data_IF_373428488276
#
_entry.id   IF_373428488276
#
_cell.length_a   1.000
_cell.length_b   1.000
_cell.length_c   1.000
_cell.angle_alpha   90.00
_cell.angle_beta   90.00
_cell.angle_gamma   90.00
#
_symmetry.space_group_name_H-M   'P 1'
#
loop_
_entity.id
_entity.type
_entity.pdbx_description
1 polymer ?
#
# COMPACT_ATOMS: atom_id res chain seq x y z
N UNK A 1 14.86 -0.51 -27.65
CA UNK A 1 14.52 0.18 -26.56
C UNK A 1 14.24 -0.68 -25.74
N UNK A 2 15.07 -1.49 -24.52
CA UNK A 2 14.25 -1.97 -23.69
C UNK A 2 12.73 -1.71 -23.48
N UNK A 3 11.75 -2.43 -22.98
CA UNK A 3 10.62 -2.13 -22.37
C UNK A 3 10.49 -1.49 -20.78
N UNK A 4 10.23 -0.03 -20.74
CA UNK A 4 9.96 0.30 -18.87
C UNK A 4 9.27 -0.72 -18.27
N UNK A 5 9.86 -1.09 -17.05
CA UNK A 5 8.73 -1.74 -15.85
C UNK A 5 8.04 -0.79 -15.48
N UNK A 6 6.71 -1.07 -15.47
CA UNK A 6 5.85 -0.57 -15.00
C UNK A 6 4.76 -0.89 -13.95
N UNK A 7 4.87 -0.55 -12.63
CA UNK A 7 4.25 -1.40 -11.54
C UNK A 7 2.85 -0.34 -10.91
N UNK A 8 2.02 -0.54 -10.44
CA UNK A 8 1.06 -0.24 -9.71
C UNK A 8 0.25 -0.45 -8.52
N UNK A 9 0.45 0.05 -7.53
CA UNK A 9 -0.28 -0.14 -5.94
C UNK A 9 -1.50 0.76 -5.72
N UNK A 10 -2.07 -0.36 -5.58
CA UNK A 10 -3.76 0.26 -5.18
C UNK A 10 -3.83 0.35 -4.02
N UNK A 11 -4.59 1.07 -2.90
CA UNK A 11 -4.35 0.95 -1.68
C UNK A 11 -5.88 2.28 -1.03
N UNK A 12 -6.57 2.00 0.02
CA UNK A 12 -7.36 2.89 0.78
C UNK A 12 -7.15 3.71 1.03
N UNK A 13 -6.10 3.80 2.16
CA UNK A 13 -6.09 5.30 2.64
C UNK A 13 -4.94 5.93 1.89
N UNK A 14 -4.50 7.67 2.48
CA UNK A 14 -3.24 7.86 2.10
C UNK A 14 -2.14 7.67 3.57
N UNK A 15 -1.31 6.84 3.57
CA UNK A 15 -0.31 6.14 4.47
C UNK A 15 -0.36 4.84 4.49
N UNK A 16 -1.30 3.79 3.86
CA UNK A 16 -0.83 2.48 3.47
C UNK A 16 0.01 2.27 2.49
N UNK A 17 0.19 3.10 1.68
CA UNK A 17 1.48 2.90 0.27
C UNK A 17 3.03 2.73 1.12
N UNK A 18 2.70 4.00 2.29
CA UNK A 18 4.15 3.69 3.04
C UNK A 18 4.35 2.66 4.07
N UNK A 19 3.12 2.25 4.66
CA UNK A 19 3.31 1.14 5.25
C UNK A 19 3.91 0.00 5.33
N UNK A 20 2.80 -0.50 3.98
CA UNK A 20 2.64 -2.33 3.41
C UNK A 20 4.13 -1.87 2.10
N UNK A 21 4.41 -0.86 0.76
CA UNK A 21 5.02 -1.03 0.15
C UNK A 21 5.97 0.27 0.16
N UNK A 22 6.70 0.69 1.37
CA UNK A 22 6.83 2.32 0.74
C UNK A 22 8.93 1.41 0.17
N UNK A 23 9.44 0.93 0.67
CA UNK A 23 10.49 0.28 0.26
C UNK A 23 10.40 -0.22 -0.95
N UNK A 24 9.62 -1.12 -1.27
CA UNK A 24 9.37 -2.07 -2.69
C UNK A 24 9.04 -0.70 -3.53
N UNK A 25 8.43 0.24 -3.83
CA UNK A 25 8.03 1.68 -3.99
C UNK A 25 9.45 2.11 -4.23
N UNK A 26 10.08 2.54 -3.22
CA UNK A 26 11.35 3.22 -3.37
C UNK A 26 12.53 2.28 -4.24
N UNK A 27 12.72 1.13 -4.30
CA UNK A 27 13.47 -0.13 -4.70
C UNK A 27 13.41 0.02 -6.66
N UNK A 28 12.26 0.08 -7.10
CA UNK A 28 11.55 0.20 -8.13
C UNK A 28 11.89 1.49 -8.71
N UNK A 29 11.45 2.49 -8.01
CA UNK A 29 11.81 4.32 -8.83
C UNK A 29 13.15 4.65 -9.13
N UNK A 30 14.10 4.08 -7.15
CA UNK A 30 15.50 3.92 -7.73
C UNK A 30 16.08 3.09 -9.16
N UNK A 31 15.24 2.19 -9.97
CA UNK A 31 15.65 1.32 -10.57
C UNK A 31 15.49 1.52 -11.87
N UNK A 32 15.01 3.15 -11.72
CA UNK A 32 13.73 3.37 -13.21
C UNK A 32 12.82 2.72 -13.61
N UNK A 33 12.06 2.09 -13.02
CA UNK A 33 10.84 1.70 -13.51
C UNK A 33 9.57 2.68 -13.10
N UNK A 34 8.74 2.95 -14.05
CA UNK A 34 7.40 3.63 -13.68
C UNK A 34 6.62 3.06 -12.46
N UNK A 35 6.69 3.46 -11.42
CA UNK A 35 5.61 3.17 -10.73
C UNK A 35 4.81 4.12 -9.91
N UNK A 36 3.24 4.17 -10.17
CA UNK A 36 2.14 4.89 -9.78
C UNK A 36 1.82 4.35 -8.96
N UNK A 37 0.74 5.08 -7.72
CA UNK A 37 0.21 4.45 -6.41
C UNK A 37 -1.45 5.55 -6.69
N UNK A 38 -2.48 4.46 -6.45
CA UNK A 38 -4.11 4.68 -6.72
C UNK A 38 -4.12 4.59 -5.17
N UNK A 39 -4.79 5.58 -5.06
CA UNK A 39 -5.92 5.95 -3.44
C UNK A 39 -7.02 6.13 -3.80
N UNK A 40 -8.19 4.86 -2.95
CA UNK A 40 -9.32 5.11 -3.47
C UNK A 40 -9.99 6.27 -2.54
N UNK A 41 -9.80 6.34 -1.48
CA UNK A 41 -10.21 7.27 -0.12
C UNK A 41 -9.14 8.71 0.34
N UNK A 42 -9.59 9.54 0.74
CA UNK A 42 -8.45 10.42 1.69
C UNK A 42 -8.56 9.75 2.59
N UNK A 43 -9.10 8.36 3.39
CA UNK A 43 -8.79 8.72 4.87
C UNK A 43 -9.76 9.49 5.79
N UNK A 44 -10.54 10.10 5.48
CA UNK A 44 -11.02 11.37 6.32
C UNK A 44 -11.96 10.51 7.64
N UNK A 45 -11.80 9.20 7.96
CA UNK A 45 -12.92 9.20 9.06
C UNK A 45 -11.27 8.65 9.88
N UNK A 46 -10.65 8.80 9.72
CA UNK A 46 -9.19 8.18 10.10
C UNK A 46 -8.57 9.40 11.93
N UNK A 47 -7.73 8.18 12.47
CA UNK A 47 -7.75 9.48 14.12
C UNK A 47 -6.66 10.15 13.32
N UNK A 48 -5.89 11.29 14.31
CA UNK A 48 -5.06 12.05 14.48
C UNK A 48 -4.14 12.29 15.66
N UNK A 49 -2.95 11.88 15.05
CA UNK A 49 -2.01 12.07 16.48
C UNK A 49 -1.48 13.49 17.21
N UNK A 50 -1.23 13.81 18.08
CA UNK A 50 -0.95 14.65 19.06
C UNK A 50 -1.95 16.23 18.36
N UNK A 51 -2.02 17.08 19.44
CA UNK A 51 -2.85 17.97 19.34
C UNK A 51 -2.85 19.18 18.22
N UNK A 52 -1.54 18.96 17.44
CA UNK A 52 -1.87 20.50 16.37
C UNK A 52 -2.27 20.28 15.51
N UNK A 53 -2.78 18.80 14.87
CA UNK A 53 -3.92 19.08 13.60
C UNK A 53 -5.07 18.23 14.17
N UNK A 54 -5.28 18.13 15.76
CA UNK A 54 -6.35 17.17 16.05
C UNK A 54 -7.82 17.84 15.53
N UNK A 55 -7.71 18.89 15.44
CA UNK A 55 -9.32 19.64 14.64
C UNK A 55 -9.23 19.75 13.37
N UNK A 56 -8.79 18.63 12.64
CA UNK A 56 -8.84 18.62 11.52
C UNK A 56 -9.91 17.12 11.05
N UNK A 57 -10.38 16.42 11.84
CA UNK A 57 -11.09 15.35 12.03
C UNK A 57 -12.56 15.48 12.02
N UNK A 58 -13.39 14.24 11.26
CA UNK A 58 -14.35 14.69 10.85
C UNK A 58 -15.81 14.25 11.83
N UNK A 59 -14.82 14.75 13.13
CA UNK A 59 -16.29 14.93 14.15
C UNK A 59 -16.20 16.56 14.59
N UNK A 60 -15.19 17.24 14.31
CA UNK A 60 -14.64 18.90 14.05
C UNK A 60 -14.82 19.06 12.56
N UNK A 61 -13.54 19.74 12.25
CA UNK A 61 -13.57 20.51 10.56
C UNK A 61 -13.73 19.80 9.53
N UNK A 62 -13.91 18.55 9.54
CA UNK A 62 -13.94 17.57 8.33
C UNK A 62 -13.05 18.00 7.81
N UNK A 63 -11.41 18.40 7.77
CA UNK A 63 -10.78 18.49 6.86
C UNK A 63 -9.58 18.04 6.95
N UNK A 64 -9.40 16.81 7.31
CA UNK A 64 -8.32 15.65 7.29
C UNK A 64 -8.15 14.78 6.01
N UNK A 65 -9.29 14.76 5.23
CA UNK A 65 -8.94 14.46 3.93
C UNK A 65 -8.30 15.38 2.70
N UNK A 66 -8.70 16.23 3.03
CA UNK A 66 -7.80 17.32 2.35
C UNK A 66 -6.56 17.65 2.66
N UNK A 67 -6.19 17.57 4.07
CA UNK A 67 -4.77 17.89 4.44
C UNK A 67 -4.08 16.57 4.12
N UNK A 68 -4.44 15.48 4.04
CA UNK A 68 -4.13 14.19 4.08
C UNK A 68 -3.77 13.87 2.34
N UNK A 69 -4.32 14.94 1.35
CA UNK A 69 -3.81 15.17 -0.07
C UNK A 69 -2.07 15.11 0.14
N UNK A 70 -1.90 16.13 0.66
CA UNK A 70 -0.36 17.05 1.08
C UNK A 70 0.38 16.22 1.32
N UNK A 71 -0.19 14.99 2.45
CA UNK A 71 0.97 14.21 3.26
C UNK A 71 1.08 13.26 2.28
N UNK A 72 0.65 12.33 1.75
CA UNK A 72 0.63 11.55 0.54
C UNK A 72 1.62 11.96 -0.45
N UNK A 73 0.90 13.71 -0.86
CA UNK A 73 1.73 14.13 -1.89
C UNK A 73 3.70 14.13 -1.68
N UNK A 74 3.58 14.19 -0.31
CA UNK A 74 5.16 14.08 0.17
C UNK A 74 5.45 12.87 0.13
N UNK A 75 4.87 11.75 0.77
CA UNK A 75 5.05 10.65 1.16
C UNK A 75 5.43 9.95 -0.34
N UNK A 76 4.77 10.42 -1.16
CA UNK A 76 4.90 9.68 -2.52
C UNK A 76 6.59 9.90 -3.25
N UNK A 77 6.67 11.35 -2.87
CA UNK A 77 7.77 12.08 -3.37
C UNK A 77 8.94 11.39 -3.05
N UNK A 78 8.95 11.50 -1.87
CA UNK A 78 10.58 10.84 -1.03
C UNK A 78 10.84 9.06 -1.40
N UNK A 79 9.38 8.44 -2.08
CA UNK A 79 9.37 7.44 -2.71
C UNK A 79 10.03 7.32 -3.82
N UNK A 80 10.02 8.52 -4.71
CA UNK A 80 10.36 8.91 -5.87
C UNK A 80 9.17 8.55 -7.06
N UNK A 81 7.80 8.55 -6.36
CA UNK A 81 6.46 8.37 -7.29
C UNK A 81 6.18 10.49 -7.09
N UNK A 82 5.74 11.02 -8.58
CA UNK A 82 5.78 12.39 -8.81
C UNK A 82 4.33 12.92 -8.07
N UNK A 83 3.33 12.16 -8.17
CA UNK A 83 2.11 12.33 -7.77
C UNK A 83 1.14 10.98 -7.60
N UNK A 84 -0.16 11.10 -6.77
CA UNK A 84 -1.15 10.46 -6.11
C UNK A 84 -2.01 10.31 -7.37
N UNK A 85 -2.57 8.59 -8.12
CA UNK A 85 -3.93 8.74 -8.51
C UNK A 85 -4.89 8.51 -7.25
N UNK A 86 -5.89 9.62 -7.57
CA UNK A 86 -7.28 9.31 -6.91
C UNK A 86 -8.37 8.13 -7.82
N UNK A 87 -8.80 7.37 -7.37
CA UNK A 87 -9.61 6.03 -7.90
C UNK A 87 -10.83 7.13 -8.04
N UNK A 88 -10.83 7.45 -9.59
CA UNK A 88 -12.08 8.29 -9.79
C UNK A 88 -12.09 9.71 -9.91
N UNK A 89 -11.52 10.23 -9.02
CA UNK A 89 -10.97 11.69 -8.78
C UNK A 89 -10.79 11.99 -7.22
N UNK A 90 -9.93 12.81 -6.70
CA UNK A 90 -9.63 13.07 -5.26
C UNK A 90 -11.25 12.84 -4.66
N UNK A 91 -11.35 12.85 -3.38
CA UNK A 91 -12.90 12.53 -2.64
C UNK A 91 -13.93 11.87 -3.34
N UNK A 92 -13.81 11.39 -4.88
CA UNK A 92 -14.59 10.68 -5.64
C UNK A 92 -15.53 9.76 -4.18
N UNK A 93 -15.53 8.75 -3.47
CA UNK A 93 -15.89 7.99 -2.08
C UNK A 93 -14.63 8.56 -1.10
N UNK A 94 -15.82 8.42 -0.37
CA UNK A 94 -14.64 8.73 1.39
C UNK A 94 -14.87 7.39 1.93
N UNK A 95 -13.75 7.82 2.81
CA UNK A 95 -13.60 6.68 3.61
C UNK A 95 -14.46 6.35 4.41
N UNK A 96 -14.52 4.60 4.58
CA UNK A 96 -15.76 4.33 5.16
C UNK A 96 -15.91 4.12 6.45
N UNK A 97 -14.52 4.20 7.32
CA UNK A 97 -14.15 4.09 8.97
C UNK A 97 -14.40 1.99 9.36
N UNK A 98 -14.16 2.35 10.77
CA UNK A 98 -13.89 0.84 11.01
C UNK A 98 -15.25 0.49 10.95
N UNK A 99 -15.71 -1.62 10.88
CA UNK A 99 -16.81 -2.12 11.27
C UNK A 99 -17.34 -1.35 12.39
N UNK A 100 -18.87 -0.82 12.74
CA UNK A 100 -19.46 -0.51 13.82
C UNK A 100 -19.22 1.11 14.44
N UNK A 101 -18.37 1.57 13.45
CA UNK A 101 -18.66 3.13 13.63
C UNK A 101 -19.77 3.30 13.43
N UNK A 102 -20.01 4.90 13.49
CA UNK A 102 -21.62 5.46 13.26
C UNK A 102 -21.09 5.99 11.43
N UNK A 103 -22.00 5.56 10.73
CA UNK A 103 -21.87 5.90 9.28
C UNK A 103 -22.16 7.67 9.20
N UNK A 104 -21.43 8.27 8.77
CA UNK A 104 -21.09 10.06 8.23
C UNK A 104 -21.32 10.15 7.00
N UNK A 105 -21.63 9.25 5.96
CA UNK A 105 -21.43 9.43 4.84
C UNK A 105 -22.44 8.63 3.88
N UNK A 106 -23.07 9.31 2.91
CA UNK A 106 -23.59 8.30 1.99
C UNK A 106 -22.60 8.33 0.59
N UNK A 107 -21.46 8.51 0.78
CA UNK A 107 -20.24 8.46 -0.34
C UNK A 107 -19.43 7.39 0.23
N UNK A 108 -19.96 6.22 1.32
CA UNK A 108 -18.83 5.65 1.92
C UNK A 108 -18.32 4.96 0.92
N UNK A 109 -17.01 4.59 0.42
CA UNK A 109 -16.45 3.75 -0.34
C UNK A 109 -17.00 2.01 -0.46
N UNK A 110 -17.15 1.58 0.65
CA UNK A 110 -17.66 0.28 0.52
C UNK A 110 -19.00 0.51 -0.05
N UNK A 111 -20.32 1.53 -0.09
CA UNK A 111 -21.31 1.44 -0.67
C UNK A 111 -21.21 1.57 -1.77
N UNK A 112 -19.86 1.77 -2.43
CA UNK A 112 -20.32 2.48 -4.16
C UNK A 112 -20.67 1.37 -5.26
N UNK A 113 -21.42 1.62 -6.20
CA UNK A 113 -21.31 0.99 -7.36
C UNK A 113 -20.21 0.00 -7.86
N UNK A 114 -20.36 -1.33 -7.43
CA UNK A 114 -19.13 -1.79 -8.27
C UNK A 114 -18.79 -1.71 -9.24
N UNK A 115 -19.59 -1.43 -10.30
CA UNK A 115 -19.36 -0.70 -11.97
C UNK A 115 -18.87 0.56 -12.00
N UNK A 116 -18.97 1.17 -11.17
CA UNK A 116 -17.86 2.94 -11.44
C UNK A 116 -16.83 2.44 -10.58
N UNK A 117 -16.45 1.87 -9.31
CA UNK A 117 -14.88 1.51 -8.36
C UNK A 117 -13.99 0.40 -9.44
N UNK A 118 -14.79 -0.50 -9.98
CA UNK A 118 -14.26 -1.80 -10.81
C UNK A 118 -13.63 -0.60 -12.19
N UNK A 119 -14.73 0.13 -12.79
CA UNK A 119 -14.74 1.03 -14.19
C UNK A 119 -13.67 1.50 -14.26
N UNK A 120 -13.55 2.68 -13.04
CA UNK A 120 -12.67 3.62 -12.86
C UNK A 120 -11.03 2.94 -12.47
N UNK A 121 -11.31 2.20 -12.30
CA UNK A 121 -9.44 1.16 -11.52
C UNK A 121 -8.87 0.60 -13.30
N UNK A 122 -10.15 0.29 -13.90
CA UNK A 122 -10.15 -0.56 -15.37
C UNK A 122 -9.34 0.22 -16.33
N UNK A 123 -9.92 1.42 -15.77
CA UNK A 123 -9.24 3.01 -16.84
C UNK A 123 -7.89 2.71 -17.03
N UNK A 124 -7.62 3.17 -15.81
CA UNK A 124 -6.13 3.60 -15.09
C UNK A 124 -5.50 1.94 -15.49
N UNK A 125 -5.54 1.22 -15.47
CA UNK A 125 -5.23 -0.59 -15.90
C UNK A 125 -5.10 -0.51 -16.93
N UNK A 126 -5.68 0.00 -18.26
CA UNK A 126 -5.72 -0.03 -19.32
C UNK A 126 -4.93 1.10 -20.12
N UNK A 127 -4.48 2.19 -19.52
CA UNK A 127 -4.10 3.31 -19.40
C UNK A 127 -2.68 3.34 -19.39
N UNK A 128 -2.16 2.61 -17.94
CA UNK A 128 -0.80 3.05 -17.36
C UNK A 128 -0.22 1.28 -17.98
N UNK A 129 -1.30 0.14 -18.36
CA UNK A 129 -0.86 -1.03 -18.88
C UNK A 129 0.14 -1.85 -17.82
N UNK A 130 0.32 -2.30 -16.55
CA UNK A 130 1.36 -2.05 -15.68
C UNK A 130 1.37 -3.36 -15.75
N UNK A 131 2.51 -4.12 -15.50
CA UNK A 131 3.23 -5.26 -15.52
C UNK A 131 3.26 -6.19 -14.26
N UNK A 132 3.09 -4.94 -12.95
CA UNK A 132 2.76 -5.88 -12.14
C UNK A 132 1.71 -5.31 -11.61
N UNK A 133 0.75 -5.80 -10.63
CA UNK A 133 -0.39 -4.76 -9.73
C UNK A 133 -0.10 -5.52 -8.26
N UNK A 134 -0.09 -4.76 -7.39
CA UNK A 134 -0.08 -5.06 -5.89
C UNK A 134 -1.60 -4.45 -5.21
N UNK A 135 -1.85 -5.32 -4.22
CA UNK A 135 -3.33 -4.50 -3.04
C UNK A 135 -3.10 -5.40 -2.35
N UNK A 136 -4.06 -5.15 -1.03
CA UNK A 136 -4.27 -6.26 -0.18
C UNK A 136 -4.51 -7.58 -0.24
N UNK A 137 -4.19 -8.04 0.32
CA UNK A 137 -4.96 -9.94 0.52
C UNK A 137 -6.48 -9.57 0.65
N UNK A 138 -7.27 -11.03 0.62
CA UNK A 138 -8.76 -10.63 1.08
C UNK A 138 -9.37 -10.28 2.11
N UNK A 139 -8.15 -10.56 3.41
CA UNK A 139 -9.17 -9.65 4.53
C UNK A 139 -8.36 -8.96 4.77
N UNK A 140 -7.64 -8.02 3.72
CA UNK A 140 -7.43 -6.38 3.75
C UNK A 140 -6.51 -6.26 4.72
N UNK A 141 -5.63 -6.82 4.94
CA UNK A 141 -4.48 -7.43 5.62
C UNK A 141 -4.55 -7.28 7.45
N UNK A 142 -5.61 -6.65 7.99
CA UNK A 142 -5.95 -6.90 9.45
C UNK A 142 -8.03 -6.74 9.41
N UNK A 143 -8.26 -6.91 7.96
CA UNK A 143 -9.81 -7.01 8.55
C UNK A 143 -10.35 -4.99 8.59
N UNK A 144 -9.62 -4.22 7.99
CA UNK A 144 -10.02 -2.75 7.40
C UNK A 144 -11.66 -3.01 6.61
N UNK A 145 -12.41 -2.68 6.46
CA UNK A 145 -13.50 -2.57 5.53
C UNK A 145 -13.04 -1.69 4.55
N UNK A 146 -12.17 -0.97 4.15
CA UNK A 146 -12.40 0.05 2.75
C UNK A 146 -10.74 -0.90 2.16
N UNK A 147 -9.86 -1.94 3.10
CA UNK A 147 -9.03 -2.60 2.53
C UNK A 147 -9.44 -3.77 1.67
N UNK A 148 -10.40 -4.20 2.79
CA UNK A 148 -11.17 -5.54 2.06
C UNK A 148 -11.74 -5.19 0.51
N UNK A 149 -12.29 -4.01 0.54
CA UNK A 149 -13.19 -3.45 -0.57
C UNK A 149 -11.97 -2.85 -1.38
N UNK A 150 -10.90 -2.37 -1.13
CA UNK A 150 -9.85 -2.20 -2.34
C UNK A 150 -9.02 -3.47 -2.65
N UNK A 151 -9.05 -4.39 -2.31
CA UNK A 151 -8.61 -5.84 -2.61
C UNK A 151 -9.68 -6.85 -3.50
N UNK A 152 -11.06 -6.51 -3.04
CA UNK A 152 -12.03 -6.82 -4.20
C UNK A 152 -12.17 -5.73 -5.31
N UNK A 153 -12.39 -4.84 -5.05
CA UNK A 153 -12.01 -4.15 -6.43
C UNK A 153 -11.05 -3.98 -6.80
N UNK A 154 -10.16 -4.55 -6.36
CA UNK A 154 -8.42 -4.50 -7.73
C UNK A 154 -8.84 -5.94 -8.35
N UNK A 155 -8.95 -6.57 -7.91
CA UNK A 155 -9.19 -7.95 -7.86
C UNK A 155 -10.32 -8.20 -9.06
N UNK A 156 -11.24 -7.47 -9.17
CA UNK A 156 -12.57 -7.70 -10.13
C UNK A 156 -12.16 -6.22 -11.29
N UNK A 157 -11.18 -5.43 -11.18
CA UNK A 157 -10.62 -4.95 -12.16
C UNK A 157 -9.48 -5.27 -13.18
N UNK A 158 -8.70 -6.27 -12.19
CA UNK A 158 -7.43 -7.10 -12.70
C UNK A 158 -8.07 -7.47 -13.95
N UNK A 159 -9.14 -8.35 -13.16
CA UNK A 159 -9.79 -9.88 -13.90
C UNK A 159 -10.23 -8.94 -15.43
N UNK A 160 -11.25 -7.78 -15.36
CA UNK A 160 -11.86 -6.91 -16.28
C UNK A 160 -10.96 -6.41 -17.05
N UNK A 161 -10.23 -5.49 -16.72
CA UNK A 161 -9.00 -5.22 -17.86
C UNK A 161 -8.67 -5.57 -19.18
N UNK A 162 -8.11 -7.71 -18.89
CA UNK A 162 -7.72 -8.27 -19.64
C UNK A 162 -9.03 -8.87 -20.57
N UNK A 163 -10.44 -7.99 -21.07
CA UNK A 163 -11.14 -8.49 -21.29
C UNK A 163 -12.49 -7.86 -22.34
N UNK A 164 -12.25 -7.81 -23.40
CA UNK A 164 -13.63 -7.15 -24.10
C UNK A 164 -12.93 -5.71 -24.52
N UNK A 165 -13.34 -5.44 -25.53
CA UNK A 165 -13.14 -3.97 -25.83
C UNK A 165 -14.08 -3.19 -25.62
N UNK A 166 -13.13 -1.59 -24.86
CA UNK A 166 -13.68 -0.30 -24.23
C UNK A 166 -15.32 -0.33 -24.17
N UNK A 167 -15.91 -0.74 -23.04
CA UNK A 167 -17.47 -0.29 -23.13
C UNK A 167 -17.56 1.10 -21.50
N UNK A 168 -19.01 1.14 -21.47
CA UNK A 168 -18.91 2.49 -21.09
C UNK A 168 -18.79 2.20 -20.03
N UNK A 169 -19.11 1.18 -19.36
CA UNK A 169 -18.14 0.60 -17.53
C UNK A 169 -16.85 0.21 -17.74
N UNK A 170 -16.34 -0.13 -18.38
CA UNK A 170 -15.03 -0.43 -18.82
C UNK A 170 -14.14 0.27 -19.91
N UNK A 171 -14.10 1.34 -19.89
CA UNK A 171 -13.00 1.84 -21.01
C UNK A 171 -11.62 1.40 -21.71
N UNK A 172 -11.40 2.27 -22.85
CA UNK A 172 -10.10 1.24 -22.46
C UNK A 172 -9.83 0.15 -23.53
N UNK A 173 -8.17 0.37 -24.26
CA UNK A 173 -8.23 -0.83 -24.63
C UNK A 173 -7.77 -1.74 -23.90
N UNK A 174 -7.85 -3.21 -23.84
CA UNK A 174 -7.69 -4.30 -23.23
C UNK A 174 -6.05 -4.35 -22.59
N UNK A 175 -5.96 -4.84 -21.50
CA UNK A 175 -4.52 -5.25 -20.74
C UNK A 175 -4.62 -5.82 -19.76
N UNK A 176 -4.19 -7.26 -20.25
CA UNK A 176 -3.84 -8.25 -19.20
C UNK A 176 -2.84 -8.05 -18.50
N UNK A 177 -3.24 -8.12 -16.71
CA UNK A 177 -1.87 -7.50 -15.95
C UNK A 177 -0.86 -9.02 -15.74
N UNK A 178 -0.06 -8.82 -16.30
CA UNK A 178 0.91 -9.61 -16.11
C UNK A 178 0.34 -10.55 -14.82
N UNK A 179 1.22 -9.80 -13.70
CA UNK A 179 1.73 -10.64 -12.39
C UNK A 179 0.56 -9.45 -11.06
N UNK A 180 -0.16 -10.30 -10.56
CA UNK A 180 -0.83 -9.87 -9.40
C UNK A 180 -0.52 -10.53 -8.03
N UNK A 181 -0.26 -9.11 -7.26
CA UNK A 181 0.45 -9.58 -5.76
C UNK A 181 -0.31 -9.20 -4.46
N UNK A 182 -1.05 -9.83 -3.73
CA UNK A 182 -1.17 -9.37 -2.15
C UNK A 182 0.25 -8.63 -1.25
N UNK A 183 -0.08 -7.79 -1.05
CA UNK A 183 0.85 -7.45 -0.09
C UNK A 183 0.38 -8.10 1.39
N UNK A 184 2.09 -8.50 2.19
CA UNK A 184 1.43 -9.61 3.25
C UNK A 184 2.60 -9.13 4.30
N UNK A 185 2.05 -9.17 5.51
CA UNK A 185 3.12 -9.40 6.74
C UNK A 185 3.57 -10.12 6.84
N UNK A 186 5.11 -10.83 6.72
CA UNK A 186 5.76 -11.61 7.07
C UNK A 186 5.86 -11.71 8.74
N UNK A 187 5.49 -12.78 9.17
CA UNK A 187 5.62 -12.67 10.86
C UNK A 187 7.31 -12.83 10.92
N UNK A 188 7.60 -13.73 10.60
CA UNK A 188 8.88 -14.20 11.00
C UNK A 188 10.25 -12.47 10.70
N UNK A 189 9.39 -11.85 9.45
CA UNK A 189 10.45 -10.94 9.39
C UNK A 189 10.10 -9.53 10.37
N UNK A 190 8.50 -10.05 10.65
CA UNK A 190 8.28 -8.82 11.47
C UNK A 190 8.78 -9.26 13.11
N UNK A 191 8.79 -10.36 13.49
CA UNK A 191 9.28 -10.43 15.10
C UNK A 191 10.71 -10.56 14.86
N UNK A 192 11.68 -10.84 13.62
CA UNK A 192 12.76 -10.26 13.75
C UNK A 192 13.56 -9.05 14.15
N UNK A 193 12.40 -8.37 12.94
CA UNK A 193 12.88 -6.93 13.42
C UNK A 193 12.35 -6.02 14.60
N UNK A 194 11.34 -6.38 15.25
CA UNK A 194 10.85 -6.27 16.70
C UNK A 194 12.16 -6.73 17.53
N UNK A 195 12.38 -7.64 17.44
CA UNK A 195 13.66 -8.19 18.55
C UNK A 195 14.76 -7.68 18.35
N UNK A 196 15.45 -6.79 17.16
CA UNK A 196 16.01 -5.98 16.83
C UNK A 196 16.57 -4.54 17.23
N UNK A 197 14.85 -4.30 17.98
CA UNK A 197 14.81 -3.13 18.28
C UNK A 197 15.50 -2.52 20.22
N UNK A 198 15.96 -1.87 20.30
CA UNK A 198 16.54 -1.20 21.09
C UNK A 198 15.94 0.20 22.19
N UNK A 199 15.52 0.52 23.31
CA UNK A 199 14.99 1.20 23.83
C UNK A 199 15.24 3.12 23.35
N UNK A 200 16.41 2.81 22.34
CA UNK A 200 16.80 4.02 22.13
C UNK A 200 16.06 4.11 20.41
N UNK A 201 15.45 2.90 20.02
CA UNK A 201 14.78 3.32 18.89
C UNK A 201 13.32 3.49 18.79
N UNK A 202 12.84 3.73 19.95
CA UNK A 202 11.74 4.07 20.99
C UNK A 202 11.21 4.90 21.69
N UNK A 203 9.92 5.56 21.18
CA UNK A 203 9.71 6.80 22.40
C UNK A 203 9.14 6.18 23.86
N UNK A 204 9.32 7.11 25.30
CA UNK A 204 8.38 6.68 26.16
C UNK A 204 7.58 5.81 25.93
N UNK A 205 6.53 6.45 25.86
CA UNK A 205 5.18 6.19 25.36
C UNK A 205 4.42 4.79 24.54
N UNK A 206 5.26 4.40 23.64
CA UNK A 206 5.32 3.30 23.27
C UNK A 206 5.48 2.02 23.50
N UNK A 207 4.59 0.93 23.21
CA UNK A 207 4.76 -0.35 23.92
C UNK A 207 5.10 -1.51 22.76
N UNK A 208 6.05 -2.15 22.55
CA UNK A 208 6.37 -3.19 21.53
C UNK A 208 5.21 -4.94 21.95
N UNK A 209 4.48 -4.73 20.71
CA UNK A 209 3.06 -5.87 20.57
C UNK A 209 4.41 -6.96 20.85
N UNK A 210 3.49 -8.19 21.55
CA UNK A 210 3.90 -9.17 21.61
C UNK A 210 3.34 -10.13 20.34
N UNK A 211 4.75 -11.55 20.14
CA UNK A 211 4.51 -12.29 19.36
C UNK A 211 3.01 -12.79 19.02
N UNK A 212 2.02 -12.97 20.49
CA UNK A 212 1.09 -13.54 20.36
C UNK A 212 0.19 -12.32 20.03
N UNK A 213 0.21 -11.33 20.56
CA UNK A 213 -0.66 -10.29 20.12
C UNK A 213 -1.04 -9.76 18.43
N UNK A 214 0.07 -10.16 17.92
CA UNK A 214 -0.08 -9.96 16.37
C UNK A 214 -1.07 -11.24 15.94
N UNK A 215 -1.81 -10.26 15.51
CA UNK A 215 -3.23 -11.33 15.17
C UNK A 215 -3.53 -11.67 13.64
N UNK A 216 -2.75 -11.15 12.65
CA UNK A 216 -3.06 -10.79 11.17
C UNK A 216 -1.39 -11.46 10.75
N UNK A 217 -1.18 -11.67 9.68
CA UNK A 217 0.28 -12.49 8.94
C UNK A 217 0.80 -13.51 8.28
N UNK A 218 1.40 -13.75 7.75
CA UNK A 218 1.31 -14.80 6.84
C UNK A 218 2.84 -15.48 7.33
N UNK A 219 2.83 -17.04 7.28
CA UNK A 219 4.46 -17.69 7.97
C UNK A 219 4.85 -17.86 6.22
N UNK A 220 6.04 -18.16 6.70
CA UNK A 220 7.29 -18.05 5.63
C UNK A 220 6.86 -19.14 4.33
N UNK A 221 6.12 -20.08 4.64
CA UNK A 221 5.67 -21.34 3.39
C UNK A 221 4.07 -20.49 3.03
N UNK A 222 3.68 -19.56 3.63
CA UNK A 222 2.46 -18.64 3.08
C UNK A 222 2.70 -17.59 2.36
N UNK A 223 3.72 -17.22 1.92
CA UNK A 223 5.03 -16.22 1.10
C UNK A 223 5.43 -16.70 -0.25
N UNK A 224 4.57 -16.08 -1.48
CA UNK A 224 5.87 -16.49 -2.87
C UNK A 224 6.95 -15.41 -3.03
N UNK A 225 6.78 -14.26 -2.22
CA UNK A 225 8.02 -13.61 -2.93
C UNK A 225 8.49 -12.63 -2.00
N UNK A 226 9.11 -11.52 -1.71
CA UNK A 226 9.95 -10.80 -0.97
C UNK A 226 10.74 -9.95 -2.16
N UNK A 227 10.59 -8.96 -1.71
CA UNK A 227 11.88 -7.78 -1.59
C UNK A 227 12.58 -6.89 -0.74
N UNK A 228 13.69 -7.53 -1.01
CA UNK A 228 14.58 -7.16 -0.31
C UNK A 228 15.37 -5.44 -0.50
N UNK A 229 14.95 -4.65 -0.17
CA UNK A 229 15.18 -2.67 -0.48
C UNK A 229 16.83 -3.18 0.11
N UNK A 230 17.49 -2.08 -0.48
CA UNK A 230 17.89 -1.64 0.31
C UNK A 230 18.33 -0.28 1.24
N UNK A 231 19.36 0.48 2.20
CA UNK A 231 19.03 0.95 2.86
C UNK A 231 18.86 2.46 2.43
N UNK A 232 18.78 2.34 1.08
CA UNK A 232 18.52 3.83 0.74
C UNK A 232 17.03 3.92 0.25
N UNK A 233 16.35 3.21 0.00
CA UNK A 233 15.38 2.85 -0.37
C UNK A 233 14.43 2.36 1.03
N UNK A 234 15.15 2.05 1.88
CA UNK A 234 14.43 1.98 3.35
C UNK A 234 14.66 3.35 4.05
N UNK A 235 15.30 4.25 3.99
CA UNK A 235 15.27 5.76 4.51
C UNK A 235 14.16 6.74 3.53
N UNK A 236 13.63 6.28 2.82
CA UNK A 236 12.93 6.50 1.78
C UNK A 236 11.79 6.27 2.29
N UNK A 237 11.44 5.00 2.95
CA UNK A 237 10.18 4.67 3.58
C UNK A 237 9.81 5.18 4.87
N UNK A 238 11.18 5.66 5.47
CA UNK A 238 11.38 6.19 6.49
C UNK A 238 10.77 7.58 6.53
N UNK A 239 11.36 8.11 5.72
CA UNK A 239 11.00 9.86 5.22
C UNK A 239 9.66 9.77 4.71
N UNK A 240 8.85 9.37 3.99
CA UNK A 240 7.66 8.83 3.87
C UNK A 240 6.75 8.73 4.73
N UNK A 241 6.82 7.64 5.17
CA UNK A 241 6.33 7.65 6.69
C UNK A 241 6.15 8.80 7.85
N UNK A 242 7.08 9.29 8.13
CA UNK A 242 7.21 10.53 8.30
C UNK A 242 6.09 12.01 7.78
N UNK A 243 6.13 11.69 6.74
CA UNK A 243 5.63 12.81 5.59
C UNK A 243 3.34 12.48 6.42
N UNK A 244 3.35 11.00 6.82
CA UNK A 244 2.07 11.07 7.02
C UNK A 244 1.87 11.26 8.81
N UNK A 245 2.07 12.66 9.02
CA UNK A 245 2.43 13.52 10.12
C UNK A 245 0.82 13.57 11.30
N UNK A 246 0.06 13.41 10.34
CA UNK A 246 -1.59 12.95 11.19
C UNK A 246 -1.40 11.36 11.66
N UNK A 247 -1.15 10.45 10.66
CA UNK A 247 -1.14 9.13 11.02
C UNK A 247 -0.07 7.94 11.86
N UNK A 248 1.02 8.48 11.22
CA UNK A 248 2.19 8.00 12.04
C UNK A 248 3.19 8.79 12.55
N UNK A 249 3.70 8.18 13.64
CA UNK A 249 5.42 8.85 14.03
C UNK A 249 6.12 8.26 13.77
N UNK A 250 7.09 8.82 13.32
CA UNK A 250 8.88 7.70 13.13
C UNK A 250 9.32 7.76 14.78
N UNK A 251 9.99 7.07 14.86
CA UNK A 251 10.60 6.58 16.05
C UNK A 251 12.08 8.08 15.89
N UNK A 252 12.89 7.93 17.36
CA UNK A 252 14.29 8.35 16.80
C UNK A 252 15.25 8.45 16.55
N UNK A 253 15.56 7.20 16.12
CA UNK A 253 16.61 6.73 15.04
C UNK A 253 15.91 6.20 13.65
N UNK A 254 14.50 6.06 13.48
CA UNK A 254 14.41 5.95 11.80
C UNK A 254 13.67 4.67 11.56
N UNK A 255 14.03 3.83 12.99
CA UNK A 255 14.25 2.37 12.83
C UNK A 255 12.97 1.71 13.11
N UNK A 256 12.12 2.36 13.96
CA UNK A 256 10.69 1.78 14.33
C UNK A 256 9.37 3.11 14.02
N UNK A 257 8.35 2.78 14.03
CA UNK A 257 7.04 3.40 14.04
C UNK A 257 6.36 3.34 14.37
N UNK A 258 5.14 4.48 15.29
CA UNK A 258 3.86 3.74 15.40
C UNK A 258 2.75 4.68 15.40
N UNK A 259 1.22 3.85 14.93
CA UNK A 259 0.16 4.24 14.63
C UNK A 259 -0.74 5.62 16.36
N UNK A 260 -1.60 5.80 16.00
CA UNK A 260 -2.25 6.73 16.96
C UNK A 260 -2.61 5.62 18.46
N UNK A 261 -2.23 4.11 18.33
CA UNK A 261 -2.31 3.05 19.35
C UNK A 261 -1.42 3.13 20.06
N UNK A 262 -0.24 3.74 19.74
CA UNK A 262 1.12 3.71 20.53
C UNK A 262 1.79 2.26 20.58
N UNK A 263 1.41 1.58 19.43
CA UNK A 263 2.28 -0.05 19.57
C UNK A 263 3.30 0.34 18.63
N UNK A 264 4.38 0.11 18.62
CA UNK A 264 5.48 0.32 17.93
C UNK A 264 5.82 -1.05 16.94
N UNK A 265 6.04 -0.89 15.79
CA UNK A 265 6.28 -1.70 14.92
C UNK A 265 7.71 -1.62 14.25
N UNK A 266 8.79 -2.36 13.83
CA UNK A 266 10.25 -2.16 13.17
C UNK A 266 9.55 -1.49 11.97
N UNK A 267 10.52 -0.53 11.35
CA UNK A 267 10.36 0.15 9.77
C UNK A 267 11.29 -1.05 9.41
N UNK A 268 10.57 -2.09 8.29
CA UNK A 268 11.44 -3.18 7.48
C UNK A 268 11.94 -2.50 6.15
N UNK A 269 12.99 -3.33 5.43
CA UNK A 269 13.15 -2.88 4.17
C UNK A 269 12.61 -4.28 3.46
N UNK A 270 12.41 -5.36 4.06
CA UNK A 270 11.99 -6.76 2.90
C UNK A 270 10.19 -6.34 3.49
N UNK A 271 9.34 -6.49 2.29
CA UNK A 271 8.40 -6.59 2.01
C UNK A 271 8.17 -7.91 1.07
N UNK A 272 6.77 -8.20 1.70
CA UNK A 272 6.45 -9.94 1.66
C UNK A 272 5.22 -9.86 0.58
N UNK A 273 4.90 -10.86 -0.13
CA UNK A 273 4.11 -10.70 -1.26
C UNK A 273 3.36 -12.18 -1.60
N UNK A 274 2.35 -12.28 -1.84
CA UNK A 274 1.79 -13.79 -2.11
C UNK A 274 1.48 -13.49 -3.56
N UNK A 275 1.68 -14.51 -4.76
CA UNK A 275 1.67 -14.41 -5.85
C UNK A 275 -0.33 -14.62 -6.01
N UNK A 276 -1.12 -14.01 -6.14
CA UNK A 276 -2.85 -14.07 -6.42
C UNK A 276 -2.59 -13.88 -8.02
N UNK A 277 -2.18 -13.48 -9.09
CA UNK A 277 -2.37 -14.20 -10.12
C UNK A 277 -1.29 -14.18 -11.27
N UNK A 278 -1.45 -14.70 -12.55
CA UNK A 278 -0.08 -14.96 -13.26
C UNK A 278 0.77 -15.80 -13.26
N UNK A 279 2.33 -15.82 -13.87
CA UNK A 279 2.80 -17.25 -13.86
C UNK A 279 4.05 -16.81 -12.30
N UNK A 280 4.78 -17.42 -11.91
CA UNK A 280 5.65 -17.10 -10.78
C UNK A 280 7.08 -16.92 -11.79
N UNK A 281 8.31 -16.45 -11.81
CA UNK A 281 9.73 -16.50 -12.21
C UNK A 281 10.38 -17.46 -11.09
N UNK A 282 11.57 -17.04 -11.46
CA UNK A 282 12.88 -17.76 -10.30
C UNK A 282 12.47 -17.41 -8.89
N UNK A 283 12.48 -18.80 -8.30
CA UNK A 283 12.70 -18.72 -6.96
C UNK A 283 13.82 -18.73 -6.29
N UNK A 284 14.46 -18.41 -5.26
CA UNK A 284 15.16 -18.41 -4.67
C UNK A 284 14.97 -19.42 -3.42
N UNK A 285 15.84 -20.06 -2.71
CA UNK A 285 16.19 -21.45 -1.70
C UNK A 285 15.06 -21.76 -0.81
N UNK A 286 13.92 -20.32 -0.01
CA UNK A 286 13.04 -20.19 0.40
C UNK A 286 11.47 -20.67 -0.40
N UNK A 287 12.43 -20.40 -1.56
CA UNK A 287 11.40 -20.89 -2.46
C UNK A 287 10.33 -19.39 -2.82
N UNK A 288 10.83 -18.35 -2.89
CA UNK A 288 10.32 -17.23 -2.74
C UNK A 288 10.46 -16.24 -4.62
N UNK A 289 10.14 -15.38 -4.79
CA UNK A 289 10.66 -14.57 -5.87
C UNK A 289 11.46 -13.19 -5.14
N UNK A 290 12.55 -13.06 -5.79
CA UNK A 290 13.24 -12.34 -5.13
C UNK A 290 12.86 -10.40 -5.76
N UNK A 291 12.00 -10.64 -7.08
CA UNK A 291 11.52 -9.48 -7.96
C UNK A 291 10.59 -9.56 -8.33
N UNK A 292 9.48 -9.03 -7.84
CA UNK A 292 8.09 -9.12 -8.52
C UNK A 292 8.15 -9.29 -9.92
N UNK A 293 9.18 -8.34 -10.67
CA UNK A 293 9.23 -8.64 -12.12
C UNK A 293 9.60 -9.87 -12.63
N UNK A 294 10.06 -10.65 -11.61
CA UNK A 294 10.66 -12.04 -12.10
C UNK A 294 9.50 -12.87 -13.16
N UNK A 295 10.57 -13.32 -14.31
CA UNK A 295 9.71 -13.92 -15.47
C UNK A 295 9.39 -13.22 -16.40
N UNK A 296 9.23 -11.42 -16.39
CA UNK A 296 8.93 -10.87 -17.09
C UNK A 296 9.90 -10.35 -18.44
N UNK A 297 11.05 -10.83 -18.38
CA UNK A 297 12.14 -10.93 -19.35
C UNK A 297 12.65 -9.34 -19.03
N UNK A 298 12.75 -8.66 -17.83
CA UNK A 298 13.15 -7.55 -17.55
C UNK A 298 14.61 -7.91 -16.93
N UNK A 299 15.73 -7.52 -17.58
CA UNK A 299 17.19 -7.62 -16.62
C UNK A 299 17.18 -6.85 -15.65
N UNK A 300 17.16 -7.76 -14.47
CA UNK A 300 17.83 -6.83 -13.05
C UNK A 300 18.58 -6.07 -13.26
N UNK A 301 18.30 -4.81 -13.62
CA UNK A 301 19.36 -3.54 -13.46
C UNK A 301 20.62 -3.55 -12.38
N UNK A 302 21.61 -4.23 -13.04
CA UNK A 302 22.76 -4.43 -12.09
C UNK A 302 22.84 -3.37 -10.53
N UNK A 303 23.05 -4.40 -9.47
CA UNK A 303 23.73 -4.30 -8.10
C UNK A 303 24.83 -3.06 -8.60
#
# INVERSE_FOLDING_TARGET
MSETPRLLFVHAHPDDESLSNGATIAHYTSRGAQVHVVTCTLGEEGEVIGDRWAQLTADHADQLGGYRIGELTAALRALGVSAPIYLGGAGRWRDSGMAGTDQRSQRRFVDADPRQTVGALVAIIRELRPHVVVTYDPNGGYGHPDHVHTHTVTTAAVAAAGVGSGTADHPGDPWTVPKFYWTVLGLSALISGARALVPDDLRPEWVLPRADEIAFGYSDDGIDAVVEADEQARAAKVAALAAHATQVVVGPTGRAAALSNNLALPILADEHYVLAGGSAGARDERGWETDLLAGLGFTASGT
#
